data_IF_397986744780
#
_entry.id   IF_397986744780
#
_cell.length_a   1.000
_cell.length_b   1.000
_cell.length_c   1.000
_cell.angle_alpha   90.00
_cell.angle_beta   90.00
_cell.angle_gamma   90.00
#
_symmetry.space_group_name_H-M   'P 1'
#
loop_
_entity.id
_entity.type
_entity.pdbx_description
1 polymer ?
#
# COMPACT_ATOMS: atom_id res chain seq x y z
N UNK A 1 4.98 4.75 20.43
CA UNK A 1 5.06 4.53 18.98
C UNK A 1 6.01 5.07 18.22
N UNK A 2 6.25 4.36 17.36
CA UNK A 2 7.41 4.48 17.04
C UNK A 2 7.46 4.32 15.61
N UNK A 3 7.90 5.32 14.52
CA UNK A 3 8.24 5.48 13.26
C UNK A 3 8.97 4.76 12.59
N UNK A 4 8.98 4.56 11.72
CA UNK A 4 10.09 3.63 10.50
C UNK A 4 10.96 4.34 10.37
N UNK A 5 12.38 3.95 10.22
CA UNK A 5 13.47 4.78 10.20
C UNK A 5 13.76 5.01 8.39
N UNK A 6 14.62 6.15 8.29
CA UNK A 6 14.26 6.34 7.00
C UNK A 6 14.89 5.13 5.89
N UNK A 7 15.76 3.78 6.46
CA UNK A 7 15.92 3.14 5.99
C UNK A 7 15.11 1.86 5.52
N UNK A 8 13.82 1.64 6.51
CA UNK A 8 12.62 0.88 6.27
C UNK A 8 12.03 1.65 5.02
N UNK A 9 11.51 3.02 4.87
CA UNK A 9 10.55 3.41 4.40
C UNK A 9 11.33 3.31 3.06
N UNK A 10 12.75 3.72 2.93
CA UNK A 10 13.83 3.52 1.53
C UNK A 10 13.33 2.13 0.94
N UNK A 11 13.37 0.79 1.95
CA UNK A 11 13.07 -0.33 1.54
C UNK A 11 11.55 -0.78 0.63
N UNK A 12 10.52 0.11 1.60
CA UNK A 12 9.26 0.12 1.04
C UNK A 12 9.14 0.92 -0.13
N UNK A 13 9.65 1.85 -0.28
CA UNK A 13 9.97 2.96 -1.56
C UNK A 13 10.13 1.31 -2.76
N UNK A 14 11.41 0.84 -2.54
CA UNK A 14 11.67 -0.05 -3.77
C UNK A 14 10.57 -1.18 -3.78
N UNK A 15 10.60 -1.54 -2.69
CA UNK A 15 9.35 -2.99 -2.62
C UNK A 15 8.29 -2.80 -3.77
N UNK A 16 7.30 -1.38 -2.92
CA UNK A 16 6.30 -0.66 -3.70
C UNK A 16 6.20 0.65 -4.17
N UNK A 17 6.92 0.17 -5.52
CA UNK A 17 7.30 1.56 -6.73
C UNK A 17 5.60 2.13 -6.83
N UNK A 18 5.63 3.40 -7.39
CA UNK A 18 4.62 3.69 -8.00
C UNK A 18 4.22 3.04 -9.31
N UNK A 19 3.02 2.56 -9.26
CA UNK A 19 2.41 1.67 -10.24
C UNK A 19 2.19 0.38 -9.76
N UNK A 20 2.48 0.04 -9.12
CA UNK A 20 2.84 -1.57 -8.47
C UNK A 20 1.06 -1.44 -8.13
N UNK A 21 0.78 -2.75 -8.36
CA UNK A 21 -0.67 -2.97 -8.14
C UNK A 21 -0.56 -3.99 -7.33
N UNK A 22 -1.72 -3.77 -6.21
CA UNK A 22 -1.78 -4.37 -4.93
C UNK A 22 -3.15 -5.00 -4.83
N UNK A 23 -3.52 -5.65 -4.17
CA UNK A 23 -4.74 -6.69 -4.33
C UNK A 23 -4.60 -6.66 -2.83
N UNK A 24 -5.80 -6.24 -2.13
CA UNK A 24 -6.33 -6.10 -0.42
C UNK A 24 -6.91 -7.27 -0.51
N UNK A 25 -6.50 -7.96 0.96
CA UNK A 25 -6.72 -9.09 1.90
C UNK A 25 -7.52 -8.76 2.71
N UNK A 26 -6.87 -8.04 3.76
CA UNK A 26 -7.74 -7.61 4.75
C UNK A 26 -7.30 -6.59 5.07
N UNK A 27 -8.76 -5.51 5.84
CA UNK A 27 -7.86 -4.42 6.53
C UNK A 27 -9.47 -4.00 7.78
N UNK A 28 -8.97 -3.77 8.66
CA UNK A 28 -9.75 -3.60 9.65
C UNK A 28 -10.29 -1.91 9.78
N UNK A 29 -11.14 -1.86 8.96
CA UNK A 29 -11.43 -0.57 8.78
C UNK A 29 -13.24 -0.09 7.87
N UNK A 30 -13.83 0.49 9.01
CA UNK A 30 -15.04 0.21 8.35
C UNK A 30 -15.09 1.14 6.72
N UNK A 31 -14.21 2.00 6.31
CA UNK A 31 -14.41 1.99 5.56
C UNK A 31 -13.31 1.17 3.90
N UNK A 32 -13.01 0.57 4.44
CA UNK A 32 -12.10 -0.59 3.52
C UNK A 32 -12.88 -0.73 2.35
N UNK A 33 -11.95 -0.77 1.57
CA UNK A 33 -12.78 -1.51 0.57
C UNK A 33 -13.14 -3.31 0.44
N UNK A 34 -13.58 -3.90 -0.74
CA UNK A 34 -13.68 -4.91 -0.42
C UNK A 34 -12.61 -5.80 -0.45
N UNK A 35 -12.37 -7.12 0.68
CA UNK A 35 -11.41 -8.18 -0.29
C UNK A 35 -11.45 -8.25 -1.72
N UNK A 36 -10.06 -8.33 -2.24
CA UNK A 36 -9.73 -8.69 -3.53
C UNK A 36 -9.82 -7.44 -4.36
N UNK A 37 -10.02 -6.14 -3.85
CA UNK A 37 -9.88 -4.92 -4.11
C UNK A 37 -8.62 -4.81 -4.65
N UNK A 38 -8.72 -4.22 -5.96
CA UNK A 38 -6.95 -3.62 -6.29
C UNK A 38 -7.03 -2.40 -6.25
N UNK A 39 -5.76 -2.00 -6.92
CA UNK A 39 -5.56 -0.81 -6.53
C UNK A 39 -4.26 -0.65 -7.08
N UNK A 40 -3.73 0.67 -7.20
CA UNK A 40 -2.20 1.57 -7.80
C UNK A 40 -1.52 2.24 -6.53
N UNK A 41 -0.83 1.11 -6.67
CA UNK A 41 0.31 2.25 -5.53
C UNK A 41 0.90 3.57 -6.43
N UNK A 42 0.57 4.72 -5.26
CA UNK A 42 1.20 6.25 -5.73
C UNK A 42 2.70 6.56 -5.20
N UNK A 43 2.86 5.91 -3.85
CA UNK A 43 4.03 5.96 -3.37
C UNK A 43 3.73 5.61 -1.87
N UNK A 44 5.08 6.56 -1.13
CA UNK A 44 4.89 5.77 0.08
C UNK A 44 5.61 7.03 1.29
N UNK A 45 4.78 7.56 1.99
CA UNK A 45 4.83 8.53 2.59
C UNK A 45 6.05 8.42 3.96
N UNK A 46 6.24 9.39 4.60
CA UNK A 46 7.16 9.61 5.69
C UNK A 46 7.11 8.69 6.56
N UNK A 47 5.85 8.22 7.01
CA UNK A 47 5.24 7.93 8.22
C UNK A 47 5.95 5.58 7.49
N UNK A 48 5.78 5.80 7.00
CA UNK A 48 5.76 4.19 6.20
C UNK A 48 4.39 3.97 5.51
N UNK A 49 3.59 4.72 5.61
CA UNK A 49 2.29 3.91 4.25
C UNK A 49 2.19 4.24 3.40
N UNK A 50 1.60 3.28 2.78
CA UNK A 50 1.49 2.73 1.56
C UNK A 50 0.39 3.73 0.71
N UNK A 51 0.83 4.41 -0.36
CA UNK A 51 -0.66 5.31 -0.33
C UNK A 51 -0.86 4.32 -1.84
N UNK A 52 -2.38 4.55 -1.56
CA UNK A 52 -2.90 3.62 -2.82
C UNK A 52 -4.32 4.30 -3.68
N UNK A 53 -4.50 3.93 -4.08
CA UNK A 53 -5.51 5.05 -5.06
C UNK A 53 -6.24 3.13 -5.60
N UNK A 54 -7.62 3.25 -5.08
CA UNK A 54 -8.11 1.85 -4.89
C UNK A 54 -9.31 1.55 -6.27
N UNK A 55 -9.72 0.59 -6.29
CA UNK A 55 -10.58 0.30 -7.67
C UNK A 55 -11.91 1.15 -7.62
N UNK A 56 -11.76 1.17 -6.46
CA UNK A 56 -13.54 1.68 -5.76
C UNK A 56 -13.62 2.81 -5.67
N UNK A 57 -12.32 4.06 -6.01
CA UNK A 57 -12.34 5.02 -6.01
C UNK A 57 -11.81 5.72 -4.59
N UNK A 58 -11.65 5.07 -3.75
CA UNK A 58 -11.25 5.44 -2.50
C UNK A 58 -9.59 5.50 -2.39
N UNK A 59 -9.42 5.65 -1.07
CA UNK A 59 -7.64 6.67 -1.45
C UNK A 59 -6.84 6.00 0.17
N UNK A 60 -7.69 4.90 0.69
CA UNK A 60 -7.31 4.84 1.85
C UNK A 60 -5.63 4.15 1.53
N UNK A 61 -4.24 4.46 2.79
CA UNK A 61 -3.69 3.91 2.54
C UNK A 61 -3.54 2.82 3.07
N UNK A 62 -2.35 1.81 2.87
CA UNK A 62 -2.46 0.59 3.65
C UNK A 62 -0.94 0.43 4.60
N UNK A 63 -1.42 -0.24 5.84
CA UNK A 63 -0.18 0.14 6.99
C UNK A 63 0.63 -1.66 6.87
N UNK A 64 1.58 -1.11 6.56
CA UNK A 64 2.39 -2.73 6.66
C UNK A 64 2.65 -3.10 7.47
N UNK A 65 1.89 -4.33 8.06
CA UNK A 65 2.54 -5.17 9.52
C UNK A 65 1.03 -4.84 10.07
N UNK A 66 0.30 -4.11 9.53
CA UNK A 66 -1.49 -3.99 9.93
C UNK A 66 -2.38 -4.51 9.06
N UNK A 67 -2.64 -4.22 7.79
CA UNK A 67 -3.12 -4.73 6.68
C UNK A 67 -2.74 -5.68 5.96
N UNK A 68 -3.47 -6.46 5.73
CA UNK A 68 -3.11 -8.24 4.33
C UNK A 68 -3.02 -7.10 3.36
N UNK A 69 -2.48 -7.41 2.50
CA UNK A 69 -2.18 -7.31 1.05
C UNK A 69 -1.73 -8.00 0.98
N UNK A 70 -1.31 -8.11 -0.63
CA UNK A 70 -0.63 -8.46 -1.94
C UNK A 70 -0.17 -8.14 -3.14
N UNK A 71 1.34 -7.96 -3.30
CA UNK A 71 1.70 -7.77 -4.70
C UNK A 71 0.54 -8.61 -5.78
N UNK A 72 -0.45 -7.73 -6.49
CA UNK A 72 -0.68 -8.18 -7.74
C UNK A 72 -0.31 -8.03 -8.80
N UNK A 73 0.38 -7.41 -9.19
CA UNK A 73 1.41 -6.47 -10.52
C UNK A 73 2.52 -6.00 -10.05
N UNK A 74 3.81 -6.44 -10.12
CA UNK A 74 4.83 -5.25 -9.84
C UNK A 74 4.71 -4.23 -10.52
N UNK A 75 4.90 -3.10 -10.09
CA UNK A 75 5.12 -1.78 -11.14
C UNK A 75 6.12 -1.32 -10.95
N UNK A 76 6.53 0.26 -11.13
CA UNK A 76 7.69 0.94 -11.57
C UNK A 76 7.84 0.91 -13.15
N UNK A 77 9.28 0.94 -13.54
CA UNK A 77 9.96 0.34 -14.58
C UNK A 77 10.26 -0.81 -15.08
N UNK A 78 9.20 -0.95 -15.86
CA UNK A 78 9.09 -2.83 -16.33
C UNK A 78 10.53 -2.45 -16.70
#
# INVERSE_FOLDING_TARGET
MRFPSREQIAALRERYPHGTKVELLCMDDPQAPPTGTRGDVMGVDDAGQIIVRWETGSSLSLIPGVDSFRIAEKGGKG
#
